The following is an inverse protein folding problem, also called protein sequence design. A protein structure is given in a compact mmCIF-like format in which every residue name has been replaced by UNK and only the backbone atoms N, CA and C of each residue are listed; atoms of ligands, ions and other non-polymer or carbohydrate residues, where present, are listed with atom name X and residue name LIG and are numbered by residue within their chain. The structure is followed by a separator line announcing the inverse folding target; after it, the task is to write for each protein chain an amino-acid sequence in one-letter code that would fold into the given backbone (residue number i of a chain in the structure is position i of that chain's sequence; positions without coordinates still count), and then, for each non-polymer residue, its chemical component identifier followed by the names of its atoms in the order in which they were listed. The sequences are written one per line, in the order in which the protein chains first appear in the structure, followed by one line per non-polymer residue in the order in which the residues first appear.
data_IF_308130526806
#
_entry.id   IF_308130526806
#
_cell.length_a   1.000
_cell.length_b   1.000
_cell.length_c   1.000
_cell.angle_alpha   90.00
_cell.angle_beta   90.00
_cell.angle_gamma   90.00
#
_symmetry.space_group_name_H-M   'P 1'
#
loop_
_entity.id
_entity.type
_entity.pdbx_description
1 polymer ?
#
# COMPACT_ATOMS: atom_id res chain seq x y z
N UNK A 1 10.54 22.08 17.94
CA UNK A 1 10.09 21.99 17.07
C UNK A 1 9.29 20.42 17.48
N UNK A 2 8.08 20.79 17.64
CA UNK A 2 7.30 19.52 18.05
C UNK A 2 6.98 18.17 16.55
N UNK A 3 7.61 16.70 17.11
CA UNK A 3 7.38 15.95 15.90
C UNK A 3 5.59 15.72 16.02
N UNK A 4 5.32 14.80 14.88
CA UNK A 4 4.26 14.12 14.69
C UNK A 4 3.92 13.24 15.49
N UNK A 5 3.26 13.44 16.74
CA UNK A 5 2.39 12.34 17.57
C UNK A 5 1.42 11.10 17.60
N UNK A 6 0.45 11.67 16.13
CA UNK A 6 -0.58 11.19 15.91
C UNK A 6 -0.89 10.60 14.52
N UNK A 7 -0.58 10.01 14.09
CA UNK A 7 0.10 9.57 12.25
C UNK A 7 -1.15 8.69 11.88
N UNK A 8 -1.87 8.75 10.96
CA UNK A 8 -2.43 8.14 10.22
C UNK A 8 -1.88 8.21 9.16
N UNK A 9 -2.39 6.53 8.85
CA UNK A 9 -1.35 6.00 7.58
C UNK A 9 -2.47 5.89 6.40
N UNK A 10 -2.03 6.40 5.15
CA UNK A 10 -3.20 6.06 4.09
C UNK A 10 -2.92 4.66 3.24
N UNK A 11 -1.98 3.97 3.80
CA UNK A 11 -1.39 3.08 2.99
C UNK A 11 -0.33 2.14 4.18
N UNK A 12 0.21 0.81 3.45
CA UNK A 12 0.96 -0.23 4.60
C UNK A 12 2.23 0.59 4.40
N UNK A 13 3.07 0.97 3.81
CA UNK A 13 4.28 1.06 3.77
C UNK A 13 4.52 2.07 4.90
N UNK A 14 3.80 2.81 5.03
CA UNK A 14 4.21 4.14 6.44
C UNK A 14 3.77 3.30 7.65
N UNK A 15 3.13 2.46 7.48
CA UNK A 15 3.07 1.68 8.80
C UNK A 15 4.25 0.56 9.19
N UNK A 16 4.63 -0.02 8.12
CA UNK A 16 5.63 -0.96 8.15
C UNK A 16 7.30 -0.19 8.42
N UNK A 17 7.05 0.62 8.22
CA UNK A 17 8.51 1.72 8.22
C UNK A 17 8.53 2.21 9.92
N UNK A 18 6.76 2.72 10.33
CA UNK A 18 6.82 3.17 11.77
C UNK A 18 7.19 2.01 13.13
N UNK A 19 6.41 0.86 12.62
CA UNK A 19 6.83 -0.38 13.10
C UNK A 19 8.36 -0.79 13.22
N UNK A 20 8.85 -0.81 12.25
CA UNK A 20 10.41 -1.38 11.95
C UNK A 20 11.25 -0.77 12.48
N UNK A 21 10.55 1.08 12.80
CA UNK A 21 11.20 1.98 13.15
C UNK A 21 11.47 1.78 15.14
N UNK A 22 10.13 1.22 15.25
CA UNK A 22 9.61 1.43 16.92
C UNK A 22 8.65 2.62 17.52
N UNK A 23 8.22 3.14 16.28
CA UNK A 23 7.22 4.58 16.62
C UNK A 23 5.67 3.61 16.18
N UNK A 24 5.34 2.84 16.23
CA UNK A 24 3.99 1.89 16.21
C UNK A 24 2.94 2.68 16.98
N UNK A 25 3.33 3.39 18.21
CA UNK A 25 2.70 3.97 19.06
C UNK A 25 1.86 5.11 18.55
N UNK A 26 2.54 6.16 17.72
CA UNK A 26 2.23 7.11 17.11
C UNK A 26 1.01 6.83 15.62
N UNK A 27 1.00 5.49 15.49
CA UNK A 27 0.01 5.32 14.45
C UNK A 27 -1.48 4.77 15.04
N UNK A 28 -2.23 6.24 14.81
CA UNK A 28 -3.58 6.34 15.12
C UNK A 28 -4.92 5.84 14.15
N UNK A 29 -4.44 5.35 12.90
CA UNK A 29 -5.38 5.29 11.85
C UNK A 29 -4.76 4.76 10.47
N UNK A 30 -5.03 3.40 9.97
CA UNK A 30 -4.13 2.39 8.88
C UNK A 30 -5.59 2.36 7.70
N UNK A 31 -4.51 2.55 6.70
CA UNK A 31 -5.66 1.36 5.51
C UNK A 31 -6.10 0.38 5.94
N UNK A 32 -7.12 -0.10 5.09
CA UNK A 32 -8.14 -1.61 5.35
C UNK A 32 -6.75 -2.07 4.37
N UNK A 33 -5.59 -1.91 3.80
CA UNK A 33 -5.09 -2.97 3.07
C UNK A 33 -3.71 -3.48 4.22
N UNK A 34 -3.43 -2.74 4.68
CA UNK A 34 -2.44 -3.03 5.45
C UNK A 34 -2.12 -4.10 6.52
N UNK A 35 -1.74 -5.35 6.06
CA UNK A 35 -1.38 -6.45 6.75
C UNK A 35 -0.56 -6.56 7.43
N UNK A 36 0.71 -6.03 7.57
CA UNK A 36 2.02 -5.87 8.07
C UNK A 36 2.12 -4.91 8.81
N UNK A 37 2.72 -5.23 10.29
CA UNK A 37 3.13 -6.37 10.96
C UNK A 37 1.78 -6.94 11.15
N UNK A 38 1.78 -8.79 11.17
CA UNK A 38 0.57 -9.27 11.74
C UNK A 38 -0.27 -9.10 12.89
N UNK A 39 -1.06 -8.81 12.95
CA UNK A 39 -2.22 -7.94 14.00
C UNK A 39 -2.62 -7.06 13.71
N UNK A 40 -1.79 -5.66 13.02
CA UNK A 40 -2.35 -4.68 13.22
C UNK A 40 -3.11 -4.22 12.88
N UNK A 41 -4.58 -4.73 12.26
CA UNK A 41 -5.72 -4.53 11.74
C UNK A 41 -6.75 -4.97 13.72
N UNK A 42 -6.27 -5.15 14.05
CA UNK A 42 -6.84 -5.80 15.29
C UNK A 42 -6.10 -5.08 16.04
N UNK A 43 -5.30 -4.15 16.26
CA UNK A 43 -4.43 -3.00 17.47
C UNK A 43 -5.45 -1.63 17.02
N UNK A 44 -5.30 -1.02 15.41
CA UNK A 44 -5.52 0.19 15.29
C UNK A 44 -6.69 -0.01 13.77
N UNK A 45 -7.34 1.08 14.35
CA UNK A 45 -8.90 1.64 13.25
C UNK A 45 -8.24 1.57 12.22
N UNK A 46 -9.05 0.88 10.91
CA UNK A 46 -9.40 0.98 9.48
C UNK A 46 -9.97 2.41 9.50
N UNK A 47 -9.56 3.52 8.44
CA UNK A 47 -9.91 4.71 8.07
C UNK A 47 -9.99 5.18 6.91
N UNK A 48 -9.31 4.05 6.26
CA UNK A 48 -9.28 4.64 4.61
C UNK A 48 -9.20 2.93 3.83
N UNK A 49 -9.98 3.20 2.37
CA UNK A 49 -9.08 2.27 1.62
C UNK A 49 -8.03 2.60 0.56
N UNK A 50 -7.79 2.31 -0.33
CA UNK A 50 -6.66 2.63 -1.52
C UNK A 50 -7.21 4.15 -1.98
N UNK A 51 -8.57 3.79 -2.47
CA UNK A 51 -9.09 5.00 -3.19
C UNK A 51 -9.79 6.16 -2.66
N UNK A 52 -10.29 5.68 -1.17
CA UNK A 52 -11.19 6.64 -0.49
C UNK A 52 -10.56 6.51 0.66
N UNK A 53 -11.41 7.76 1.65
CA UNK A 53 -10.96 7.82 2.67
C UNK A 53 -12.40 8.02 3.67
N UNK A 54 -12.45 7.84 4.98
CA UNK A 54 -13.83 7.90 5.89
C UNK A 54 -12.99 9.46 6.90
N UNK A 55 -13.30 10.37 5.97
CA UNK A 55 -13.25 11.62 6.31
C UNK A 55 -13.33 12.28 7.97
N UNK A 56 -14.42 11.72 8.51
CA UNK A 56 -15.05 12.08 9.75
C UNK A 56 -14.57 10.47 10.42
N UNK A 57 -14.08 9.61 10.19
CA UNK A 57 -13.27 9.08 11.04
C UNK A 57 -12.06 9.31 11.23
N UNK A 58 -11.16 10.25 10.21
CA UNK A 58 -9.87 10.95 10.06
C UNK A 58 -9.86 11.55 10.92
N UNK A 59 -10.44 12.28 10.96
CA UNK A 59 -10.85 13.96 12.12
C UNK A 59 -11.21 13.49 13.74
N UNK A 60 -11.79 12.61 13.39
CA UNK A 60 -12.51 12.18 14.75
C UNK A 60 -10.85 11.66 15.86
N UNK A 61 -10.05 10.90 14.82
CA UNK A 61 -8.61 10.39 15.65
C UNK A 61 -7.98 11.55 15.35
N UNK A 62 -8.16 13.08 15.71
CA UNK A 62 -7.25 14.23 15.60
C UNK A 62 -5.92 13.80 15.35
N UNK A 63 -5.64 13.76 14.44
CA UNK A 63 -3.96 13.13 13.37
C UNK A 63 -3.69 14.50 13.03
N UNK A 64 -1.91 14.67 13.75
CA UNK A 64 -1.08 15.95 13.36
C UNK A 64 -0.74 15.77 11.98
N UNK A 65 -0.54 14.29 11.32
CA UNK A 65 -0.21 14.39 10.18
C UNK A 65 -0.80 12.95 9.76
N UNK A 66 -1.09 12.76 8.05
CA UNK A 66 -1.28 12.35 7.88
C UNK A 66 -0.17 11.53 6.36
N UNK A 67 -0.17 10.73 5.95
CA UNK A 67 0.90 9.93 5.48
C UNK A 67 -0.26 8.95 4.22
N UNK A 68 0.41 9.38 2.99
CA UNK A 68 -0.17 8.72 2.06
C UNK A 68 1.13 8.43 0.36
N UNK A 69 0.47 7.95 -0.34
CA UNK A 69 1.48 7.33 -1.30
C UNK A 69 0.61 7.54 -3.29
N UNK A 70 1.06 8.59 -3.60
CA UNK A 70 0.86 8.62 -5.09
C UNK A 70 -0.04 9.71 -5.26
N UNK A 71 -0.07 10.48 -6.65
CA UNK A 71 -1.36 11.08 -7.23
C UNK A 71 -2.20 10.37 -6.94
N UNK A 72 -2.94 9.16 -6.76
CA UNK A 72 -4.03 8.10 -6.61
C UNK A 72 -4.82 9.16 -5.17
N UNK A 73 -3.90 9.68 -4.28
CA UNK A 73 -4.46 9.87 -3.30
C UNK A 73 -5.04 11.29 -3.23
N UNK A 74 -4.62 12.25 -4.28
CA UNK A 74 -4.42 13.75 -4.63
C UNK A 74 -6.07 14.10 -3.79
N UNK A 75 -7.32 13.88 -4.43
CA UNK A 75 -8.28 14.04 -3.86
C UNK A 75 -8.36 13.97 -2.09
N UNK A 76 -7.84 12.65 -1.80
CA UNK A 76 -7.41 12.73 -0.32
C UNK A 76 -7.48 14.03 0.55
N UNK A 77 -6.22 13.98 0.28
CA UNK A 77 -4.90 14.65 0.34
C UNK A 77 -5.32 16.82 0.36
N UNK A 78 -6.01 16.45 -0.44
CA UNK A 78 -6.46 18.29 -0.90
C UNK A 78 -7.63 18.56 -0.40
N UNK A 79 -8.74 16.87 0.30
CA UNK A 79 -9.71 17.06 1.20
C UNK A 79 -9.25 17.51 2.83
N UNK A 80 -8.20 17.04 3.37
CA UNK A 80 -7.98 16.71 4.50
C UNK A 80 -7.22 18.17 4.57
N UNK A 81 -6.23 18.42 4.26
CA UNK A 81 -5.48 19.81 3.77
C UNK A 81 -6.72 20.89 4.05
N UNK A 82 -8.36 20.87 3.40
CA UNK A 82 -8.75 21.72 3.15
C UNK A 82 -9.43 21.72 4.72
N UNK A 83 -9.30 20.62 5.42
CA UNK A 83 -9.85 20.66 7.17
C UNK A 83 -9.08 20.85 8.22
N UNK A 84 -7.61 21.63 7.23
CA UNK A 84 -6.18 21.92 8.62
C UNK A 84 -5.67 20.27 8.97
N UNK A 85 -5.19 19.49 8.24
CA UNK A 85 -4.44 18.72 9.31
C UNK A 85 -3.10 18.51 7.88
N UNK A 86 -1.87 18.70 8.47
CA UNK A 86 -0.91 18.25 7.96
C UNK A 86 -0.88 17.07 7.08
N UNK A 87 -0.79 16.85 5.76
CA UNK A 87 -0.36 15.70 4.63
C UNK A 87 0.28 16.07 3.93
N UNK A 88 1.67 14.96 4.19
CA UNK A 88 2.48 14.19 3.39
C UNK A 88 2.55 13.08 2.39
N UNK A 89 2.40 13.19 0.56
CA UNK A 89 2.14 12.16 0.05
C UNK A 89 3.29 11.78 -0.50
N UNK A 90 4.12 10.66 -0.58
CA UNK A 90 5.44 10.26 -1.20
C UNK A 90 4.98 9.60 -2.43
N UNK A 91 6.21 9.96 -3.35
CA UNK A 91 6.03 9.29 -4.75
C UNK A 91 7.34 8.59 -5.25
N UNK A 92 7.93 7.48 -4.07
CA UNK A 92 8.69 7.12 -5.04
C UNK A 92 8.53 6.04 -6.06
N UNK A 93 9.50 5.91 -6.82
CA UNK A 93 9.66 5.04 -8.19
C UNK A 93 10.53 4.22 -8.52
N UNK A 94 12.01 4.58 -7.39
CA UNK A 94 12.90 3.14 -7.49
C UNK A 94 13.35 2.95 -5.93
N UNK A 95 14.36 1.76 -6.18
CA UNK A 95 14.70 1.72 -4.89
C UNK A 95 15.09 2.16 -3.54
N UNK A 96 16.29 3.44 -4.64
CA UNK A 96 16.86 4.12 -3.89
C UNK A 96 15.78 5.50 -3.60
N UNK A 97 14.60 5.83 -4.08
CA UNK A 97 13.42 6.28 -3.40
C UNK A 97 12.73 5.80 -3.13
N UNK A 98 12.94 4.20 -2.37
CA UNK A 98 11.67 3.52 -1.26
C UNK A 98 12.78 3.98 0.09
N UNK A 99 14.46 3.94 -0.41
CA UNK A 99 15.48 3.91 0.90
C UNK A 99 15.52 5.70 1.45
N UNK A 100 15.45 6.60 0.51
CA UNK A 100 14.87 7.98 0.86
C UNK A 100 13.95 8.13 1.39
N UNK A 101 12.81 7.33 1.15
CA UNK A 101 10.93 7.48 1.85
C UNK A 101 11.89 7.25 3.54
N UNK A 102 12.08 6.14 3.74
CA UNK A 102 12.42 5.34 4.99
C UNK A 102 13.13 6.63 5.49
N UNK A 103 14.36 7.03 5.07
CA UNK A 103 15.14 8.06 5.72
C UNK A 103 14.40 9.42 6.10
N UNK A 104 13.25 10.13 5.26
CA UNK A 104 12.89 11.25 5.67
C UNK A 104 11.71 10.87 6.59
N UNK A 105 10.67 10.03 6.57
CA UNK A 105 9.58 9.67 7.23
C UNK A 105 10.23 9.46 8.84
N UNK A 106 11.18 9.20 8.68
CA UNK A 106 12.68 8.95 10.23
C UNK A 106 12.42 9.69 10.36
N UNK A 107 13.07 10.78 9.80
CA UNK A 107 13.59 12.23 10.33
C UNK A 107 12.16 13.13 10.84
N UNK A 108 11.42 13.16 10.18
CA UNK A 108 10.04 13.76 10.13
C UNK A 108 9.27 13.21 11.63
N UNK A 109 9.87 12.14 12.43
CA UNK A 109 9.19 11.79 13.72
C UNK A 109 10.30 11.48 14.67
N UNK A 110 11.40 12.09 14.48
CA UNK A 110 12.35 12.50 14.93
C UNK A 110 13.86 10.95 15.41
N UNK A 111 12.99 10.16 14.23
CA UNK A 111 13.62 8.94 14.79
C UNK A 111 15.57 8.37 13.14
N UNK A 112 15.56 9.83 12.77
CA UNK A 112 16.31 9.57 11.50
C UNK A 112 17.81 8.69 11.85
N UNK A 113 18.48 8.93 13.21
CA UNK A 113 19.47 7.51 13.12
C UNK A 113 18.97 6.27 12.91
N UNK A 114 17.92 5.33 13.81
CA UNK A 114 17.02 4.49 13.28
C UNK A 114 16.05 4.23 12.16
N UNK A 115 16.30 5.16 11.56
CA UNK A 115 15.51 5.11 9.71
C UNK A 115 17.19 4.89 9.20
N UNK A 116 18.08 5.67 9.49
CA UNK A 116 19.41 5.62 8.37
C UNK A 116 19.76 3.93 8.68
N UNK A 117 20.14 3.67 9.80
CA UNK A 117 20.50 1.50 10.22
C UNK A 117 19.69 1.04 9.37
N UNK A 118 18.03 1.55 9.56
CA UNK A 118 17.40 0.58 8.76
C UNK A 118 17.58 0.49 7.40
N UNK A 119 17.48 1.71 6.71
CA UNK A 119 17.80 1.84 4.90
C UNK A 119 18.85 1.54 5.00
N UNK A 120 19.90 1.35 5.64
CA UNK A 120 21.05 0.98 5.27
C UNK A 120 21.20 -0.79 5.07
N UNK A 121 20.14 -1.26 6.00
CA UNK A 121 20.04 -2.54 5.95
C UNK A 121 19.03 -3.07 4.73
N UNK A 122 18.00 -2.40 4.89
CA UNK A 122 17.44 -2.66 3.39
C UNK A 122 18.42 -2.52 2.17
N UNK A 123 18.98 -1.65 1.69
CA UNK A 123 19.92 -1.69 1.20
C UNK A 123 21.12 -2.49 1.05
N UNK A 124 21.84 -2.69 1.85
CA UNK A 124 22.45 -4.25 1.73
C UNK A 124 21.67 -5.55 1.21
N UNK A 125 20.56 -5.35 2.34
CA UNK A 125 19.75 -7.22 1.51
C UNK A 125 19.18 -7.16 0.04
N UNK A 126 19.09 -5.88 -0.72
CA UNK A 126 18.50 -5.70 -1.66
C UNK A 126 20.09 -6.06 -2.60
N UNK A 127 21.66 -5.54 -1.89
CA UNK A 127 22.55 -6.01 -2.69
C UNK A 127 22.73 -6.94 -2.84
N UNK A 128 22.78 -7.89 -1.48
CA UNK A 128 23.26 -9.62 -1.83
C UNK A 128 22.29 -10.36 -2.49
N UNK A 129 20.59 -9.55 -2.27
CA UNK A 129 19.68 -10.79 -3.49
C UNK A 129 20.25 -10.08 -4.56
N UNK A 130 20.88 -9.31 -4.86
CA UNK A 130 20.77 -8.67 -6.66
C UNK A 130 22.02 -9.74 -7.21
N UNK A 131 23.35 -10.04 -6.09
CA UNK A 131 24.38 -10.77 -6.50
C UNK A 131 24.00 -12.27 -6.41
N UNK A 132 23.06 -13.10 -5.41
CA UNK A 132 22.43 -14.30 -5.54
C UNK A 132 21.94 -14.53 -6.91
N UNK A 133 21.17 -13.58 -7.41
CA UNK A 133 20.27 -13.32 -8.93
C UNK A 133 21.19 -13.59 -9.84
N UNK A 134 22.01 -12.93 -9.77
CA UNK A 134 23.19 -12.50 -11.10
C UNK A 134 23.93 -14.07 -11.44
N UNK A 135 23.59 -14.91 -10.07
CA UNK A 135 24.23 -16.27 -10.55
C UNK A 135 22.96 -17.45 -10.72
N UNK A 136 21.88 -17.00 -11.18
CA UNK A 136 20.70 -17.80 -11.85
C UNK A 136 20.53 -17.57 -13.29
N UNK A 137 20.37 -19.20 -13.32
CA UNK A 137 19.75 -19.24 -15.45
C UNK A 137 19.23 -18.35 -15.80
N UNK A 138 19.32 -17.79 -16.61
CA UNK A 138 18.38 -16.37 -16.87
C UNK A 138 17.36 -17.43 -18.20
N UNK A 139 16.39 -18.14 -17.26
CA UNK A 139 15.45 -18.22 -18.23
C UNK A 139 14.85 -17.38 -18.93
N UNK A 140 14.24 -17.37 -20.01
CA UNK A 140 13.74 -16.29 -20.87
C UNK A 140 12.36 -16.77 -20.89
N UNK A 141 11.82 -16.34 -19.96
CA UNK A 141 10.01 -16.42 -19.57
C UNK A 141 9.43 -15.96 -20.49
N UNK A 142 9.21 -16.43 -21.44
CA UNK A 142 8.43 -15.92 -22.98
C UNK A 142 7.31 -14.99 -22.15
N UNK A 143 6.92 -13.95 -22.67
CA UNK A 143 6.06 -12.41 -21.98
C UNK A 143 4.75 -13.27 -20.52
N UNK A 144 5.29 -13.56 -19.30
CA UNK A 144 4.48 -13.36 -18.33
C UNK A 144 3.60 -12.49 -18.97
N UNK A 145 2.35 -13.01 -19.20
CA UNK A 145 0.67 -12.12 -19.31
C UNK A 145 0.47 -11.78 -17.81
N UNK A 146 1.07 -10.50 -17.24
CA UNK A 146 0.41 -10.56 -15.84
C UNK A 146 -0.91 -9.80 -16.47
N UNK A 147 -2.12 -10.94 -16.04
CA UNK A 147 -3.78 -10.65 -16.21
C UNK A 147 -4.11 -9.47 -15.73
N UNK A 148 -3.91 -8.88 -16.48
CA UNK A 148 -5.16 -7.38 -16.57
C UNK A 148 -6.55 -7.82 -16.90
N UNK A 149 -7.09 -8.45 -15.74
CA UNK A 149 -8.67 -8.63 -16.01
C UNK A 149 -8.87 -6.87 -16.28
N UNK A 150 -8.86 -6.51 -17.54
CA UNK A 150 -9.55 -5.55 -18.77
C UNK A 150 -10.90 -5.92 -18.08
N UNK A 151 -11.93 -5.25 -17.02
CA UNK A 151 -13.17 -5.38 -17.95
C UNK A 151 -13.76 -4.80 -18.75
N UNK A 152 -14.04 -5.11 -20.03
CA UNK A 152 -14.69 -4.95 -20.87
C UNK A 152 -15.86 -3.92 -21.16
N UNK A 153 -15.99 -2.64 -20.50
CA UNK A 153 -16.96 -1.94 -20.96
C UNK A 153 -18.02 -1.91 -22.49
N UNK A 154 -18.76 -2.92 -22.38
CA UNK A 154 -19.60 -3.15 -23.31
C UNK A 154 -20.66 -2.47 -23.04
N UNK A 155 -20.51 -1.28 -24.06
CA UNK A 155 -21.55 -0.51 -24.41
C UNK A 155 -23.07 -0.80 -24.76
N UNK A 156 -23.18 0.00 -23.75
CA UNK A 156 -24.97 -0.53 -24.18
C UNK A 156 -25.05 0.78 -24.66
N UNK A 157 -25.79 0.29 -25.74
CA UNK A 157 -26.29 1.44 -27.11
C UNK A 157 -28.05 1.39 -26.64
N UNK A 158 -28.73 2.23 -25.91
CA UNK A 158 -30.41 1.93 -25.90
C UNK A 158 -31.06 2.44 -27.04
N UNK A 159 -31.75 0.84 -26.81
CA UNK A 159 -33.09 1.07 -27.48
C UNK A 159 -34.10 -0.16 -26.57
N UNK A 160 -34.80 0.44 -25.99
CA UNK A 160 -35.72 -0.10 -25.10
C UNK A 160 -36.43 -1.38 -25.61
N UNK A 161 -36.61 -2.11 -24.52
CA UNK A 161 -37.97 -2.58 -24.13
C UNK A 161 -37.60 -3.47 -23.10
N UNK A 162 -38.36 -3.23 -21.62
CA UNK A 162 -38.70 -4.09 -20.81
C UNK A 162 -38.13 -5.16 -19.82
N UNK A 163 -37.94 -5.25 -18.88
CA UNK A 163 -37.11 -5.61 -17.88
C UNK A 163 -38.05 -7.64 -17.94
N UNK A 164 -36.82 -8.51 -18.36
CA UNK A 164 -37.32 -9.55 -17.63
C UNK A 164 -36.41 -10.25 -16.67
N UNK A 165 -36.29 -10.15 -15.59
CA UNK A 165 -35.47 -10.73 -14.46
C UNK A 165 -35.53 -12.34 -14.19
N UNK A 166 -34.70 -13.47 -15.26
CA UNK A 166 -34.81 -14.40 -15.58
C UNK A 166 -33.32 -14.81 -15.71
N UNK A 167 -32.79 -15.34 -14.21
CA UNK A 167 -31.92 -16.24 -14.48
C UNK A 167 -30.75 -16.17 -14.92
N UNK A 168 -29.86 -15.83 -14.76
CA UNK A 168 -28.19 -15.87 -14.81
C UNK A 168 -27.24 -16.50 -13.77
N UNK A 169 -27.55 -18.30 -14.22
CA UNK A 169 -27.02 -19.41 -13.51
C UNK A 169 -25.47 -19.51 -13.61
N UNK A 170 -24.89 -19.34 -12.87
CA UNK A 170 -23.15 -19.59 -12.89
C UNK A 170 -22.57 -20.91 -13.40
N UNK A 171 -21.91 -20.23 -14.94
CA UNK A 171 -21.07 -21.35 -15.60
C UNK A 171 -20.15 -21.77 -14.89
N UNK A 172 -20.01 -22.98 -13.97
CA UNK A 172 -18.61 -23.71 -13.55
C UNK A 172 -17.55 -23.94 -14.80
N UNK A 173 -16.86 -22.92 -14.56
CA UNK A 173 -15.58 -22.87 -15.35
C UNK A 173 -14.70 -24.35 -14.53
N UNK A 174 -14.11 -25.20 -15.26
CA UNK A 174 -13.18 -26.33 -14.50
C UNK A 174 -12.18 -25.13 -14.09
N UNK A 175 -11.80 -26.25 -13.24
CA UNK A 175 -10.33 -25.69 -12.28
C UNK A 175 -8.95 -26.32 -13.10
N UNK A 176 -8.52 -25.20 -13.50
CA UNK A 176 -6.97 -25.17 -14.45
C UNK A 176 -6.18 -26.27 -13.15
N UNK A 177 -5.56 -27.07 -13.93
CA UNK A 177 -4.81 -27.93 -12.44
C UNK A 177 -3.49 -27.03 -12.51
N UNK A 178 -3.32 -26.99 -11.08
CA UNK A 178 -2.24 -26.55 -10.30
C UNK A 178 -1.32 -27.04 -10.20
N UNK A 179 -0.39 -26.49 -11.22
CA UNK A 179 1.23 -27.23 -11.24
C UNK A 179 1.82 -26.45 -9.99
N UNK A 180 1.50 -27.01 -8.93
CA UNK A 180 2.40 -26.33 -7.79
C UNK A 180 3.78 -27.14 -8.14
N UNK A 181 4.67 -26.12 -8.48
CA UNK A 181 6.31 -26.22 -7.85
C UNK A 181 6.54 -26.52 -7.07
N UNK A 182 6.86 -28.07 -6.54
CA UNK A 182 7.37 -28.62 -5.15
C UNK A 182 8.77 -28.42 -5.13
N UNK A 183 9.18 -27.54 -4.12
CA UNK A 183 10.74 -27.26 -3.77
C UNK A 183 10.96 -28.20 -3.49
N UNK A 184 11.80 -29.22 -3.44
CA UNK A 184 12.78 -29.98 -3.02
C UNK A 184 13.37 -29.49 -1.29
N UNK A 185 12.83 -30.52 -0.44
CA UNK A 185 13.84 -30.32 0.57
C UNK A 185 15.27 -31.07 0.67
#
# INVERSE_FOLDING_TARGET
MRMPERIVCLTEEPTEVLYALGEDKRIVGISQFTVRPEGVRKEKPMVSAFTSARHEKILALDPDLVVGFSDIQADIARDLIKAGIEVWISNHRTVEGILSYVRRLGAMVGAAERADRYADSLARHVESVAERAAGLPTQSHGRSHCGHQSASTRRMTSRGKRLDWALVTPTTSKPARSNICRVPT
#
